data_IF_364205906505
#
_entry.id   IF_364205906505
#
_cell.length_a   1.000
_cell.length_b   1.000
_cell.length_c   1.000
_cell.angle_alpha   90.00
_cell.angle_beta   90.00
_cell.angle_gamma   90.00
#
_symmetry.space_group_name_H-M   'P 1'
#
loop_
_entity.id
_entity.type
_entity.pdbx_description
1 polymer ?
#
# COMPACT_ATOMS: atom_id res chain seq x y z
N UNK A 1 1.67 13.92 5.72
CA UNK A 1 1.09 15.08 5.25
C UNK A 1 0.17 14.25 4.20
N UNK A 2 -1.29 14.84 4.14
CA UNK A 2 -1.65 14.43 2.54
C UNK A 2 -2.27 15.68 1.70
N UNK A 3 -1.52 15.76 0.65
CA UNK A 3 -1.55 16.88 -0.04
C UNK A 3 -2.67 17.50 -0.66
N UNK A 4 -3.44 16.22 -1.24
CA UNK A 4 -4.82 16.92 -1.79
C UNK A 4 -5.47 17.51 -0.51
N UNK A 5 -5.49 17.55 0.40
CA UNK A 5 -6.79 18.15 1.28
C UNK A 5 -7.94 17.96 0.84
N UNK A 6 -8.37 16.82 0.89
CA UNK A 6 -9.95 17.00 0.32
C UNK A 6 -9.94 14.68 0.20
N UNK A 7 -10.43 13.92 0.78
CA UNK A 7 -11.00 12.73 0.56
C UNK A 7 -11.06 12.45 -0.89
N UNK A 8 -10.20 11.49 -1.47
CA UNK A 8 -10.73 10.71 -3.11
C UNK A 8 -10.59 9.90 -3.33
N UNK A 9 -11.25 9.18 -4.30
CA UNK A 9 -10.46 7.82 -4.37
C UNK A 9 -9.40 7.56 -4.97
N UNK A 10 -8.63 6.78 -3.95
CA UNK A 10 -6.95 6.58 -4.76
C UNK A 10 -7.11 5.79 -6.44
N UNK A 11 -7.75 6.06 -6.80
CA UNK A 11 -7.80 5.60 -8.70
C UNK A 11 -7.56 7.12 -9.55
N UNK A 12 -8.53 8.46 -8.73
CA UNK A 12 -8.66 9.46 -9.45
C UNK A 12 -6.94 9.72 -9.91
N UNK A 13 -7.66 10.03 -11.34
CA UNK A 13 -6.33 10.56 -12.39
C UNK A 13 -6.92 12.07 -12.55
N UNK A 14 -6.07 13.11 -13.12
CA UNK A 14 -4.86 13.22 -12.34
C UNK A 14 -5.13 13.19 -10.78
N UNK A 15 -3.96 12.83 -9.95
CA UNK A 15 -3.81 13.72 -8.66
C UNK A 15 -4.07 15.12 -8.52
N UNK A 16 -4.53 15.90 -7.95
CA UNK A 16 -4.54 17.12 -7.67
C UNK A 16 -4.26 17.84 -6.35
N UNK A 17 -2.65 18.25 -6.19
CA UNK A 17 -2.53 18.41 -4.92
C UNK A 17 -2.54 20.04 -5.15
N UNK A 18 -2.62 20.52 -3.62
CA UNK A 18 -2.64 22.18 -2.70
C UNK A 18 -1.28 22.63 -3.07
N UNK A 19 -0.87 23.91 -2.99
CA UNK A 19 0.39 24.45 -3.28
C UNK A 19 0.92 24.64 -2.05
N UNK A 20 0.77 23.99 -0.73
CA UNK A 20 0.93 24.21 0.51
C UNK A 20 1.94 23.24 0.54
N UNK A 21 2.67 22.17 -0.46
CA UNK A 21 3.56 20.51 -0.51
C UNK A 21 4.60 21.94 -0.81
N UNK A 22 4.38 22.14 -2.03
CA UNK A 22 5.12 23.05 -2.70
C UNK A 22 5.70 24.28 -2.41
N UNK A 23 4.92 25.07 -1.74
CA UNK A 23 5.70 26.43 -0.59
C UNK A 23 6.24 25.54 0.39
N UNK A 24 6.02 24.29 0.71
CA UNK A 24 7.01 23.66 1.98
C UNK A 24 8.13 23.15 1.72
N UNK A 25 8.12 22.85 0.10
CA UNK A 25 9.82 22.46 -0.35
C UNK A 25 10.80 23.64 -0.88
N UNK A 26 10.09 24.84 -0.87
CA UNK A 26 11.03 26.11 -1.09
C UNK A 26 11.99 26.82 0.23
N UNK A 27 10.50 26.96 1.28
CA UNK A 27 11.11 27.16 2.52
C UNK A 27 12.02 26.45 3.45
N UNK A 28 11.52 24.72 3.57
CA UNK A 28 12.76 23.90 3.76
C UNK A 28 13.78 22.52 2.89
N UNK A 29 14.23 23.63 2.07
CA UNK A 29 15.07 22.84 0.55
C UNK A 29 15.54 22.07 0.92
N UNK A 30 16.44 21.72 2.57
CA UNK A 30 16.97 20.73 2.87
C UNK A 30 16.11 19.21 3.65
N UNK A 31 14.56 19.40 3.49
CA UNK A 31 14.24 18.52 4.34
C UNK A 31 13.54 17.10 3.11
N UNK A 32 13.81 15.69 3.78
CA UNK A 32 13.57 14.77 2.50
C UNK A 32 12.18 14.92 2.52
N UNK A 33 11.57 14.39 1.20
CA UNK A 33 10.15 14.07 0.95
C UNK A 33 10.60 12.87 0.34
N UNK A 34 9.41 12.36 1.49
CA UNK A 34 9.07 10.67 0.85
C UNK A 34 8.26 10.83 0.48
N UNK A 35 7.49 10.01 -1.04
CA UNK A 35 6.07 9.44 -1.26
C UNK A 35 5.50 7.89 -0.65
N UNK A 36 4.41 7.85 -0.11
CA UNK A 36 4.35 6.75 0.50
C UNK A 36 2.04 6.53 0.00
N UNK A 37 2.52 5.59 -0.48
CA UNK A 37 1.15 5.03 -0.90
C UNK A 37 0.21 3.71 0.19
N UNK A 38 -0.90 3.33 0.25
CA UNK A 38 -1.46 2.49 1.00
C UNK A 38 -2.69 2.41 0.48
N UNK A 39 -2.41 0.85 0.59
CA UNK A 39 -4.08 0.05 -0.28
C UNK A 39 -4.57 -1.01 1.08
N UNK A 40 -5.67 -1.22 0.79
CA UNK A 40 -5.96 -2.13 1.48
C UNK A 40 -6.51 -3.23 0.58
N UNK A 41 -6.42 -3.93 0.88
CA UNK A 41 -6.37 -5.53 0.28
C UNK A 41 -7.22 -6.61 0.95
N UNK A 42 -8.37 -7.48 0.15
CA UNK A 42 -8.78 -8.51 0.70
C UNK A 42 -8.27 -9.69 -0.27
N UNK A 43 -7.22 -10.33 0.17
CA UNK A 43 -6.64 -11.07 -0.69
C UNK A 43 -7.39 -13.00 -0.23
N UNK A 44 -6.52 -13.25 1.17
CA UNK A 44 -6.97 -14.50 1.21
C UNK A 44 -7.75 -14.20 2.74
N UNK A 45 -7.69 -13.45 3.39
CA UNK A 45 -7.86 -13.23 5.16
C UNK A 45 -8.99 -12.78 4.84
N UNK A 46 -9.94 -12.94 5.91
CA UNK A 46 -11.15 -12.60 6.55
C UNK A 46 -10.89 -10.52 6.54
N UNK A 47 -9.55 -10.37 7.22
CA UNK A 47 -9.39 -8.88 7.54
C UNK A 47 -8.58 -8.55 6.44
N UNK A 48 -8.80 -7.00 6.28
CA UNK A 48 -8.07 -6.31 5.37
C UNK A 48 -6.49 -6.33 5.57
N UNK A 49 -5.65 -6.31 4.48
CA UNK A 49 -4.06 -6.26 4.16
C UNK A 49 -4.05 -5.00 3.78
N UNK A 50 -2.80 -4.08 4.77
CA UNK A 50 -2.72 -2.91 4.53
C UNK A 50 -1.24 -3.34 3.80
N UNK A 51 -1.53 -2.73 2.68
CA UNK A 51 -0.04 -2.42 1.55
C UNK A 51 0.76 -1.03 1.69
N UNK A 52 1.58 -0.93 1.70
CA UNK A 52 2.42 0.63 2.08
C UNK A 52 3.76 0.08 1.10
N UNK A 53 4.07 1.18 0.21
CA UNK A 53 4.57 1.33 -0.42
C UNK A 53 5.22 2.61 -0.17
N UNK A 54 6.74 3.12 -0.78
CA UNK A 54 7.85 4.06 -0.30
C UNK A 54 8.37 4.54 -2.03
N UNK A 55 8.10 5.69 -2.02
CA UNK A 55 8.94 5.92 -3.14
C UNK A 55 10.26 6.49 -3.04
N UNK A 56 11.27 7.06 -3.81
CA UNK A 56 12.66 7.44 -3.73
C UNK A 56 12.21 8.73 -2.88
N UNK A 57 13.63 9.12 -1.41
CA UNK A 57 13.85 10.22 -1.12
C UNK A 57 13.94 11.53 -2.02
N UNK A 58 12.99 12.53 -1.84
CA UNK A 58 13.64 14.19 -2.90
C UNK A 58 13.72 14.75 -2.08
N UNK A 59 15.69 15.28 -1.96
CA UNK A 59 15.70 16.57 -1.54
C UNK A 59 15.69 17.94 -2.17
N UNK A 60 14.67 19.23 -1.73
CA UNK A 60 14.87 19.88 -3.10
C UNK A 60 16.02 20.79 -2.80
N UNK A 61 17.13 20.54 -2.15
CA UNK A 61 18.40 21.51 -2.14
C UNK A 61 19.63 20.85 -3.16
N UNK A 62 18.74 19.36 -3.47
CA UNK A 62 19.95 18.98 -4.33
C UNK A 62 18.93 18.99 -5.93
N UNK A 63 18.61 19.45 -5.99
CA UNK A 63 17.26 19.09 -7.73
C UNK A 63 17.27 20.60 -8.00
N UNK A 64 17.06 20.73 -9.16
CA UNK A 64 16.94 22.44 -9.75
C UNK A 64 15.85 22.89 -9.18
N UNK A 65 16.00 24.36 -9.06
CA UNK A 65 14.97 25.43 -8.37
C UNK A 65 13.82 25.43 -9.09
N UNK A 66 12.59 24.93 -8.07
CA UNK A 66 11.66 25.24 -9.24
C UNK A 66 10.81 26.43 -8.17
N UNK A 67 9.56 26.59 -8.95
CA UNK A 67 8.33 27.49 -8.12
C UNK A 67 7.52 26.55 -7.13
N UNK A 68 6.48 27.17 -6.72
CA UNK A 68 5.77 26.15 -5.51
C UNK A 68 4.45 25.21 -6.47
N UNK A 69 4.13 25.69 -7.99
CA UNK A 69 3.90 25.25 -8.66
C UNK A 69 4.27 23.48 -9.08
N UNK A 70 5.45 24.06 -9.71
CA UNK A 70 6.53 23.08 -10.29
C UNK A 70 6.71 22.14 -9.22
N UNK A 71 6.64 22.40 -8.45
CA UNK A 71 6.99 21.54 -6.78
C UNK A 71 5.76 20.41 -6.47
N UNK A 72 5.15 21.02 -6.50
CA UNK A 72 3.71 20.59 -6.12
C UNK A 72 3.02 19.38 -7.16
N UNK A 73 3.66 20.05 -8.73
CA UNK A 73 3.26 18.77 -9.67
C UNK A 73 4.17 18.08 -9.87
N UNK A 74 5.69 18.05 -9.97
CA UNK A 74 6.80 16.95 -9.35
C UNK A 74 6.12 15.75 -8.36
N UNK A 75 5.76 16.20 -7.03
CA UNK A 75 5.28 15.75 -6.11
C UNK A 75 4.22 14.94 -6.31
N UNK A 76 3.39 15.39 -7.27
CA UNK A 76 2.38 14.91 -7.73
C UNK A 76 2.37 13.45 -8.55
N UNK A 77 3.63 13.87 -9.74
CA UNK A 77 4.03 13.00 -10.26
C UNK A 77 4.80 11.93 -9.27
N UNK A 78 5.38 11.86 -8.52
CA UNK A 78 6.37 10.73 -7.76
C UNK A 78 5.21 10.10 -6.99
N UNK A 79 4.51 10.53 -6.62
CA UNK A 79 3.15 9.75 -5.51
C UNK A 79 2.66 9.06 -6.87
N UNK A 80 2.24 9.53 -7.47
CA UNK A 80 1.46 9.36 -8.84
C UNK A 80 2.02 7.42 -9.28
N UNK A 81 3.06 7.73 -9.48
CA UNK A 81 4.48 6.48 -9.91
C UNK A 81 4.14 5.15 -8.66
N UNK A 82 4.64 6.02 -7.75
CA UNK A 82 4.35 5.08 -6.35
C UNK A 82 3.23 4.03 -6.50
N UNK A 83 1.81 5.15 -6.53
CA UNK A 83 0.33 4.36 -6.35
C UNK A 83 -0.18 3.40 -7.44
N UNK A 84 0.32 3.94 -8.58
CA UNK A 84 0.65 3.00 -9.72
C UNK A 84 1.37 1.66 -9.51
N UNK A 85 2.72 1.60 -9.31
CA UNK A 85 3.29 0.95 -8.58
C UNK A 85 3.07 -0.23 -7.73
N UNK A 86 2.41 0.22 -6.66
CA UNK A 86 1.29 -0.26 -5.30
C UNK A 86 0.71 -1.36 -5.92
N UNK A 87 -0.11 -0.43 -6.84
CA UNK A 87 -1.69 -0.92 -7.25
C UNK A 87 -1.35 -2.15 -8.56
N UNK A 88 0.06 -1.86 -8.97
CA UNK A 88 0.11 -3.03 -10.22
C UNK A 88 0.82 -4.59 -9.05
N UNK A 89 1.55 -4.24 -7.92
CA UNK A 89 2.04 -5.39 -6.91
C UNK A 89 1.05 -5.87 -6.12
N UNK A 90 0.09 -4.98 -6.13
CA UNK A 90 -1.07 -5.33 -5.20
C UNK A 90 -2.26 -6.70 -6.02
N UNK A 91 -1.78 -6.25 -7.65
CA UNK A 91 -3.03 -7.13 -8.54
C UNK A 91 -2.37 -8.62 -8.79
N UNK A 92 -0.79 -8.70 -8.75
CA UNK A 92 0.12 -9.42 -9.06
C UNK A 92 0.24 -10.37 -7.76
N UNK A 93 -0.40 -9.98 -6.50
CA UNK A 93 -0.86 -10.89 -5.32
C UNK A 93 0.40 -11.79 -4.78
N UNK A 94 2.20 -11.70 -5.24
CA UNK A 94 2.97 -12.26 -4.98
C UNK A 94 3.66 -11.77 -3.90
N UNK A 95 3.04 -12.54 -2.57
CA UNK A 95 4.05 -12.50 -0.83
C UNK A 95 5.26 -12.27 -0.79
N UNK A 96 6.16 -13.27 -2.04
CA UNK A 96 7.80 -12.36 -2.20
C UNK A 96 8.46 -11.17 -1.79
N UNK A 97 7.42 -10.29 -2.70
CA UNK A 97 7.53 -9.21 -2.67
C UNK A 97 7.40 -8.47 -1.74
N UNK A 98 7.13 -8.46 -0.16
CA UNK A 98 6.98 -8.13 0.56
C UNK A 98 7.34 -8.49 1.91
N UNK A 99 7.76 -6.93 2.86
CA UNK A 99 7.91 -7.23 3.98
C UNK A 99 6.90 -6.98 4.90
N UNK A 100 6.79 -8.22 5.44
CA UNK A 100 5.85 -8.43 6.56
C UNK A 100 6.00 -7.78 7.85
N UNK A 101 5.20 -6.85 8.08
CA UNK A 101 5.18 -5.75 9.42
C UNK A 101 4.49 -7.07 10.63
N UNK A 102 3.53 -7.27 10.51
CA UNK A 102 2.38 -7.93 11.28
C UNK A 102 1.35 -9.11 10.47
N UNK A 103 1.37 -9.83 10.79
CA UNK A 103 0.36 -11.00 10.37
C UNK A 103 -0.77 -10.84 11.37
N UNK A 104 -1.99 -10.85 10.43
CA UNK A 104 -2.92 -10.82 11.09
C UNK A 104 -3.33 -12.37 12.10
N UNK A 105 -4.36 -12.49 12.66
CA UNK A 105 -4.92 -14.03 13.07
C UNK A 105 -5.48 -14.87 11.84
N UNK A 106 -5.22 -15.77 11.42
CA UNK A 106 -5.51 -16.38 10.43
C UNK A 106 -6.71 -17.17 10.80
N UNK A 107 -7.65 -17.42 10.56
CA UNK A 107 -9.06 -18.27 10.70
C UNK A 107 -10.33 -17.19 11.42
N UNK A 108 -11.21 -17.78 10.33
CA UNK A 108 -12.55 -17.59 10.70
C UNK A 108 -13.38 -17.61 12.38
N UNK A 109 -12.65 -18.57 12.90
CA UNK A 109 -13.32 -18.75 14.64
C UNK A 109 -12.31 -19.78 14.92
N UNK A 110 -12.00 -19.69 15.81
CA UNK A 110 -11.15 -20.90 16.94
C UNK A 110 -12.08 -22.29 17.13
N UNK A 111 -13.55 -21.80 17.14
CA UNK A 111 -14.78 -23.04 17.04
C UNK A 111 -14.21 -23.60 15.82
N UNK A 112 -14.65 -23.25 14.92
CA UNK A 112 -14.96 -23.24 13.72
C UNK A 112 -13.32 -24.16 13.15
N UNK A 113 -12.27 -23.20 13.49
CA UNK A 113 -10.91 -24.31 12.94
C UNK A 113 -11.03 -25.41 14.13
N UNK A 114 -11.15 -25.42 15.44
CA UNK A 114 -11.19 -26.71 15.78
C UNK A 114 -12.18 -27.62 15.15
N UNK A 115 -13.23 -27.31 14.61
CA UNK A 115 -14.53 -28.15 14.30
C UNK A 115 -13.16 -29.00 13.00
N UNK A 116 -12.66 -27.61 11.95
CA UNK A 116 -12.31 -28.45 10.27
C UNK A 116 -11.07 -29.40 10.91
N UNK A 117 -10.39 -28.66 12.26
CA UNK A 117 -8.85 -29.68 12.81
C UNK A 117 -9.59 -31.38 12.79
N UNK A 118 -10.72 -31.37 13.91
CA UNK A 118 -11.15 -32.30 14.31
C UNK A 118 -12.01 -33.58 13.27
N UNK A 119 -12.28 -32.67 12.07
CA UNK A 119 -13.09 -33.62 11.01
C UNK A 119 -11.74 -33.58 10.11
N UNK A 120 -10.21 -33.02 9.69
CA UNK A 120 -9.24 -32.92 8.90
C UNK A 120 -8.71 -34.47 9.48
N UNK A 121 -8.77 -34.57 10.82
CA UNK A 121 -8.22 -35.62 11.65
C UNK A 121 -9.05 -37.26 11.43
N UNK A 122 -10.11 -36.67 11.43
CA UNK A 122 -11.07 -38.05 11.46
C UNK A 122 -10.95 -38.20 9.89
N UNK A 123 -10.92 -37.38 8.81
CA UNK A 123 -10.71 -37.67 7.16
C UNK A 123 -9.15 -38.09 7.07
N UNK A 124 -7.85 -37.71 7.79
CA UNK A 124 -6.84 -38.03 7.72
C UNK A 124 -5.96 -37.42 6.53
N UNK A 125 -6.62 -36.30 6.18
CA UNK A 125 -6.19 -35.09 5.57
C UNK A 125 -5.37 -34.07 6.37
N UNK A 126 -4.45 -33.41 5.78
CA UNK A 126 -3.96 -32.54 6.36
C UNK A 126 -4.82 -31.31 6.68
N UNK A 127 -4.63 -30.70 7.65
CA UNK A 127 -5.03 -29.40 7.81
C UNK A 127 -4.36 -27.69 7.84
N UNK A 128 -4.95 -27.25 6.48
CA UNK A 128 -4.23 -25.81 6.44
C UNK A 128 -5.03 -24.81 6.91
N UNK A 129 -4.94 -23.80 7.68
CA UNK A 129 -5.68 -22.82 8.80
C UNK A 129 -5.61 -21.43 7.10
N UNK A 130 -4.56 -21.98 6.66
CA UNK A 130 -4.75 -20.61 5.24
C UNK A 130 -5.37 -21.19 4.02
N UNK A 131 -6.72 -20.25 3.74
CA UNK A 131 -6.82 -20.46 2.61
C UNK A 131 -5.95 -20.52 1.06
N UNK A 132 -5.61 -21.23 0.61
CA UNK A 132 -4.97 -21.46 -0.59
C UNK A 132 -5.73 -21.09 -1.57
N UNK A 133 -4.97 -20.05 -2.40
CA UNK A 133 -5.87 -19.48 -3.59
C UNK A 133 -5.49 -20.76 -4.58
N UNK A 134 -7.10 -21.14 -5.04
CA UNK A 134 -7.36 -22.10 -6.21
C UNK A 134 -6.60 -21.10 -7.61
N UNK A 135 -5.30 -21.94 -8.15
CA UNK A 135 -5.22 -21.42 -9.44
C UNK A 135 -5.99 -21.82 -10.34
N UNK A 136 -6.00 -20.68 -10.92
CA UNK A 136 -7.01 -21.31 -12.41
C UNK A 136 -6.46 -22.12 -13.05
N UNK A 137 -7.09 -23.10 -13.09
CA UNK A 137 -6.65 -24.42 -14.54
C UNK A 137 -6.93 -23.42 -15.72
#
# INVERSE_FOLDING_TARGET
>A
MTPQGKFTDVRERPLQFRQGLGSLARQCPETSFIPMAMEYVWWTERQAEVLISFGQPLIPSNEIPRNSSEWSQLFCNYLTEVQDGLAKRSCQREAGDWIILNRGTSGVNKIYDSWRWLRAKLERKQFSAEHQPEMPR
#
